data_IF_506065957850
#
_entry.id   IF_506065957850
#
_cell.length_a   1.000
_cell.length_b   1.000
_cell.length_c   1.000
_cell.angle_alpha   90.00
_cell.angle_beta   90.00
_cell.angle_gamma   90.00
#
_symmetry.space_group_name_H-M   'P 1'
#
loop_
_entity.id
_entity.type
_entity.pdbx_description
1 polymer ?
#
# COMPACT_ATOMS: atom_id res chain seq x y z
N UNK A 1 -5.68 4.50 17.07
CA UNK A 1 -5.66 4.02 16.32
C UNK A 1 -4.91 2.94 15.71
N UNK A 2 -4.67 2.12 14.86
CA UNK A 2 -3.93 1.05 14.09
C UNK A 2 -3.05 1.84 13.38
N UNK A 3 -1.64 1.40 13.19
CA UNK A 3 -0.44 1.70 12.46
C UNK A 3 -0.46 1.49 11.15
N UNK A 4 -1.35 0.28 10.80
CA UNK A 4 -1.91 -0.43 9.40
C UNK A 4 -3.32 -0.28 9.16
N UNK A 5 -3.71 0.21 8.03
CA UNK A 5 -5.08 -0.56 7.13
C UNK A 5 -4.82 -2.25 7.75
N UNK A 6 -6.00 -2.53 8.53
CA UNK A 6 -6.06 -3.73 9.02
C UNK A 6 -7.51 -4.34 7.96
N UNK A 7 -8.53 -3.46 7.34
CA UNK A 7 -9.52 -3.97 6.65
C UNK A 7 -8.89 -3.35 5.13
N UNK A 8 -8.70 -4.54 4.20
CA UNK A 8 -8.77 -4.37 2.91
C UNK A 8 -9.28 -4.63 2.22
N UNK A 9 -9.98 -3.95 1.13
CA UNK A 9 -11.24 -3.95 -0.26
C UNK A 9 -10.12 -5.05 -1.04
N UNK A 10 -11.11 -5.93 -1.18
CA UNK A 10 -10.79 -7.84 -1.58
C UNK A 10 -9.91 -7.30 -2.79
N UNK A 11 -10.19 -6.53 -3.64
CA UNK A 11 -9.84 -6.00 -4.98
C UNK A 11 -8.43 -5.43 -4.89
N UNK A 12 -8.07 -4.85 -3.96
CA UNK A 12 -7.01 -4.43 -3.40
C UNK A 12 -5.70 -5.53 -3.05
N UNK A 13 -6.38 -6.45 -2.31
CA UNK A 13 -5.89 -7.51 -1.90
C UNK A 13 -5.39 -8.73 -3.48
N UNK A 14 -6.11 -8.72 -4.06
CA UNK A 14 -5.90 -9.88 -5.15
C UNK A 14 -5.16 -9.22 -6.00
N UNK A 15 -5.22 -7.88 -6.48
CA UNK A 15 -4.12 -7.28 -6.87
C UNK A 15 -2.43 -7.30 -6.39
N UNK A 16 -2.43 -6.93 -5.30
CA UNK A 16 -1.25 -7.41 -4.76
C UNK A 16 -0.70 -8.43 -4.47
N UNK A 17 -1.25 -9.50 -4.36
CA UNK A 17 -0.87 -11.16 -4.17
C UNK A 17 -1.38 -11.68 -5.54
N UNK A 18 -1.67 -11.46 -6.53
CA UNK A 18 -1.90 -12.78 -7.70
C UNK A 18 -1.44 -11.60 -8.77
N UNK A 19 -1.13 -10.38 -9.01
CA UNK A 19 -0.73 -9.49 -10.29
C UNK A 19 0.93 -9.10 -10.25
N UNK A 20 0.89 -9.24 -8.77
CA UNK A 20 2.67 -8.44 -8.46
C UNK A 20 3.47 -9.69 -7.82
N UNK A 21 4.46 -10.40 -8.36
CA UNK A 21 5.31 -11.45 -7.80
C UNK A 21 6.42 -10.79 -7.42
N UNK A 22 6.66 -10.67 -6.14
CA UNK A 22 7.45 -10.24 -5.62
C UNK A 22 8.79 -10.94 -5.30
N UNK A 23 10.08 -10.65 -5.59
CA UNK A 23 11.22 -11.07 -5.46
C UNK A 23 12.52 -10.33 -4.94
N UNK A 24 13.81 -11.01 -4.54
CA UNK A 24 14.56 -9.99 -3.80
C UNK A 24 15.21 -8.94 -4.33
N UNK A 25 15.71 -7.67 -4.33
CA UNK A 25 16.29 -6.84 -4.73
C UNK A 25 15.32 -5.59 -5.38
N UNK A 26 13.75 -6.17 -5.70
CA UNK A 26 12.55 -5.28 -5.71
C UNK A 26 12.43 -4.21 -4.95
N UNK A 27 12.72 -2.74 -5.84
CA UNK A 27 12.12 -1.62 -4.99
C UNK A 27 10.52 -1.23 -4.89
N UNK A 28 10.44 -0.93 -3.61
CA UNK A 28 8.88 -0.38 -3.55
C UNK A 28 8.86 1.44 -2.91
N UNK A 29 7.70 1.74 -2.77
CA UNK A 29 7.65 2.85 -2.84
C UNK A 29 6.11 2.48 -1.37
N UNK A 30 6.10 3.37 -0.51
CA UNK A 30 5.33 3.64 0.18
C UNK A 30 4.30 5.52 0.57
N UNK A 31 3.41 5.30 0.52
CA UNK A 31 3.05 6.50 0.85
C UNK A 31 2.81 6.92 2.38
N UNK A 32 3.27 7.83 3.04
CA UNK A 32 2.96 8.48 4.13
C UNK A 32 2.14 9.44 4.31
N UNK A 33 1.61 9.77 4.87
CA UNK A 33 0.91 11.48 5.32
C UNK A 33 2.03 12.28 5.61
N UNK A 34 2.16 13.74 4.69
CA UNK A 34 2.93 14.49 5.16
C UNK A 34 2.67 15.64 5.00
N UNK A 35 2.56 17.22 5.85
CA UNK A 35 1.77 18.29 6.52
C UNK A 35 1.82 19.01 5.12
N UNK A 36 2.64 18.56 3.69
CA UNK A 36 2.11 19.03 2.67
C UNK A 36 0.97 18.22 1.68
N UNK A 37 0.75 17.44 2.51
CA UNK A 37 -0.26 16.60 1.72
C UNK A 37 -1.79 17.16 1.59
N UNK A 38 -2.17 18.40 1.18
CA UNK A 38 -3.34 18.87 1.32
C UNK A 38 -3.95 18.41 0.74
N UNK A 39 -5.20 17.49 1.53
CA UNK A 39 -6.63 17.59 0.63
C UNK A 39 -7.28 18.91 0.07
N UNK A 40 -7.67 19.03 -0.59
CA UNK A 40 -8.18 20.22 -1.65
C UNK A 40 -8.89 19.15 -2.48
#
# INVERSE_FOLDING_TARGET
ASPSEFVIPLAKYNKAVYTNQLSLGMRFRMMFETEESGTR
#
